data_IF_753558795573
#
_entry.id   IF_753558795573
#
_cell.length_a   1.000
_cell.length_b   1.000
_cell.length_c   1.000
_cell.angle_alpha   90.00
_cell.angle_beta   90.00
_cell.angle_gamma   90.00
#
_symmetry.space_group_name_H-M   'P 1'
#
loop_
_entity.id
_entity.type
_entity.pdbx_description
1 polymer ?
#
# COMPACT_ATOMS: atom_id res chain seq x y z
N UNK A 1 20.67 3.32 35.82
CA UNK A 1 20.90 2.70 34.64
C UNK A 1 22.48 2.94 34.35
N UNK A 2 23.07 1.80 34.03
CA UNK A 2 24.76 1.83 34.09
C UNK A 2 24.86 2.70 32.78
N UNK A 3 25.78 3.12 32.50
CA UNK A 3 26.51 3.57 31.31
C UNK A 3 26.44 3.01 29.62
N UNK A 4 26.83 1.46 30.28
CA UNK A 4 26.92 0.54 29.31
C UNK A 4 25.50 0.35 28.87
N UNK A 5 24.53 0.05 29.47
CA UNK A 5 23.87 -0.16 29.17
C UNK A 5 22.48 0.99 27.79
N UNK A 6 23.00 2.48 28.25
CA UNK A 6 23.22 3.42 27.08
C UNK A 6 23.44 3.17 26.10
N UNK A 7 24.74 2.79 25.87
CA UNK A 7 25.33 2.64 24.57
C UNK A 7 25.25 1.21 23.83
N UNK A 8 24.45 0.29 24.50
CA UNK A 8 23.51 -0.78 23.99
C UNK A 8 22.71 -0.78 22.92
N UNK A 9 21.68 0.58 24.18
CA UNK A 9 20.01 0.89 23.62
C UNK A 9 20.18 1.79 22.65
N UNK A 10 21.36 2.65 22.56
CA UNK A 10 21.68 3.81 21.26
C UNK A 10 22.24 2.38 20.31
N UNK A 11 22.81 1.53 20.17
CA UNK A 11 23.45 0.88 19.33
C UNK A 11 21.79 -0.21 18.86
N UNK A 12 20.95 -0.16 19.52
CA UNK A 12 19.47 -1.03 19.33
C UNK A 12 18.43 -0.42 18.35
N UNK A 13 18.91 1.33 18.49
CA UNK A 13 17.96 2.25 17.72
C UNK A 13 18.37 2.58 16.25
N UNK A 14 17.06 2.59 15.54
CA UNK A 14 18.23 2.90 14.36
C UNK A 14 18.41 4.51 14.20
N UNK A 15 19.48 4.70 13.49
CA UNK A 15 20.03 6.11 13.06
C UNK A 15 19.20 6.67 12.22
N UNK A 16 19.24 7.78 12.01
CA UNK A 16 18.05 8.25 10.97
C UNK A 16 19.06 8.00 9.76
N UNK A 17 19.95 8.16 9.27
CA UNK A 17 20.46 8.05 7.98
C UNK A 17 20.18 6.10 7.39
N UNK A 18 19.93 5.03 8.29
CA UNK A 18 19.11 4.26 8.23
C UNK A 18 17.61 4.02 7.72
N UNK A 19 17.17 5.18 8.28
CA UNK A 19 15.78 5.07 7.73
C UNK A 19 15.43 5.63 6.17
N UNK A 20 16.41 7.20 6.21
CA UNK A 20 16.14 7.18 4.79
C UNK A 20 16.52 6.44 3.75
N UNK A 21 17.43 5.40 3.83
CA UNK A 21 17.19 3.94 2.93
C UNK A 21 16.67 3.21 3.46
N UNK A 22 15.67 3.10 4.45
CA UNK A 22 14.42 2.68 4.52
C UNK A 22 13.12 3.43 3.50
N UNK A 23 13.05 4.25 3.64
CA UNK A 23 12.49 4.92 2.89
C UNK A 23 12.92 4.91 1.12
N UNK A 24 13.64 5.53 0.62
CA UNK A 24 14.58 4.82 -0.77
C UNK A 24 14.01 4.04 -0.74
N UNK A 25 14.65 2.21 0.07
CA UNK A 25 13.74 1.38 -0.64
C UNK A 25 12.24 0.98 -0.68
N UNK A 26 11.73 1.41 -0.14
CA UNK A 26 10.73 1.15 0.03
C UNK A 26 9.87 2.20 -1.01
N UNK A 27 10.72 2.77 -1.33
CA UNK A 27 10.29 3.95 -2.73
C UNK A 27 10.11 3.33 -4.06
N UNK A 28 10.73 2.07 -3.94
CA UNK A 28 10.97 1.24 -5.36
C UNK A 28 9.49 0.46 -5.23
N UNK A 29 8.69 -0.27 -5.81
CA UNK A 29 7.28 -0.52 -5.35
C UNK A 29 7.96 -2.53 -5.30
N UNK A 30 8.61 -2.71 -5.93
CA UNK A 30 8.71 -4.16 -6.14
C UNK A 30 9.94 -4.50 -4.98
N UNK A 31 11.01 -3.71 -5.15
CA UNK A 31 11.66 -3.67 -3.36
C UNK A 31 11.08 -3.12 -2.39
N UNK A 32 10.20 -2.77 -2.02
CA UNK A 32 8.99 -3.03 -1.12
C UNK A 32 8.89 -3.58 -0.62
N UNK A 33 7.96 -4.15 -1.26
CA UNK A 33 7.06 -5.26 -0.88
C UNK A 33 8.29 -6.52 -0.48
N UNK A 34 9.04 -6.88 -0.76
CA UNK A 34 9.90 -7.99 -1.09
C UNK A 34 10.64 -7.66 0.49
N UNK A 35 11.20 -5.97 1.01
CA UNK A 35 12.25 -5.47 1.84
C UNK A 35 11.26 -6.12 2.87
N UNK A 36 9.76 -5.76 3.14
CA UNK A 36 9.16 -5.67 4.16
C UNK A 36 8.40 -7.22 4.51
N UNK A 37 8.67 -8.14 3.71
CA UNK A 37 8.12 -9.44 3.97
C UNK A 37 9.29 -9.67 4.77
N UNK A 38 11.04 -9.60 3.92
CA UNK A 38 12.55 -9.47 5.02
C UNK A 38 11.88 -9.22 5.95
N UNK A 39 11.98 -8.10 6.85
CA UNK A 39 12.31 -7.63 7.67
C UNK A 39 11.07 -8.07 8.82
N UNK A 40 9.62 -8.32 8.16
CA UNK A 40 8.19 -9.27 9.01
C UNK A 40 9.03 -10.71 9.57
N UNK A 41 9.38 -11.18 8.93
CA UNK A 41 9.66 -12.54 9.03
C UNK A 41 11.17 -12.85 10.17
N UNK A 42 12.06 -11.92 10.23
CA UNK A 42 12.96 -11.50 10.98
C UNK A 42 12.16 -11.05 12.05
N UNK A 43 12.32 -11.31 13.18
CA UNK A 43 12.22 -11.15 14.33
C UNK A 43 13.20 -10.44 15.34
N UNK A 44 14.07 -10.28 14.96
CA UNK A 44 15.53 -9.74 15.67
C UNK A 44 15.60 -7.86 14.81
N UNK A 45 14.94 -7.89 13.74
CA UNK A 45 14.92 -6.74 13.09
C UNK A 45 14.45 -5.62 13.37
N UNK A 46 14.74 -4.27 13.46
CA UNK A 46 14.32 -3.13 14.28
C UNK A 46 13.05 -2.12 13.44
N UNK A 47 12.80 -3.05 12.41
CA UNK A 47 12.07 -2.35 11.32
C UNK A 47 10.60 -3.89 10.80
N UNK A 48 10.71 -4.21 11.82
CA UNK A 48 9.36 -5.62 12.18
C UNK A 48 8.44 -4.87 12.18
N UNK A 49 8.10 -4.01 13.26
CA UNK A 49 6.87 -3.73 13.58
C UNK A 49 6.07 -2.78 12.59
N UNK A 50 7.08 -2.00 12.06
CA UNK A 50 6.95 -1.18 10.72
C UNK A 50 6.70 -1.64 9.69
N UNK A 51 7.16 -2.96 9.56
CA UNK A 51 6.96 -3.78 7.63
C UNK A 51 5.56 -4.64 8.38
N UNK A 52 5.00 -5.18 9.36
CA UNK A 52 3.71 -5.16 9.72
C UNK A 52 2.65 -4.55 9.55
N UNK A 53 3.33 -3.04 10.54
CA UNK A 53 1.92 -2.07 9.98
C UNK A 53 1.54 -1.72 8.40
N UNK A 54 3.02 -1.53 7.57
CA UNK A 54 2.72 -1.47 6.02
C UNK A 54 1.82 -2.43 5.64
N UNK A 55 2.26 -3.84 6.20
CA UNK A 55 1.09 -4.70 5.64
C UNK A 55 -0.05 -4.39 5.86
N UNK A 56 -1.05 -4.25 7.10
CA UNK A 56 -1.98 -3.84 7.29
C UNK A 56 -2.46 -2.66 6.83
N UNK A 57 -1.34 -1.19 6.54
CA UNK A 57 -2.07 -0.14 5.87
C UNK A 57 -2.16 -0.69 4.52
N UNK A 58 -1.33 -1.36 3.90
CA UNK A 58 -1.80 -1.50 2.39
C UNK A 58 -3.00 -2.29 1.95
N UNK A 59 -3.32 -3.58 3.12
CA UNK A 59 -4.42 -4.21 3.34
C UNK A 59 -5.72 -3.45 3.29
N UNK A 60 -5.40 -2.43 4.06
CA UNK A 60 -6.50 -1.56 4.41
C UNK A 60 -7.09 -0.70 3.34
N UNK A 61 -5.49 0.01 2.17
CA UNK A 61 -6.04 0.98 1.18
C UNK A 61 -6.40 0.22 0.06
N UNK A 62 -6.35 -1.62 -0.39
CA UNK A 62 -6.59 -1.82 -1.31
C UNK A 62 -8.14 -2.53 -1.21
N UNK A 63 -8.99 -2.44 0.00
CA UNK A 63 -10.04 -2.80 0.12
C UNK A 63 -10.54 -1.32 -0.17
N UNK A 64 -10.09 -0.18 0.47
CA UNK A 64 -10.76 1.17 -0.02
C UNK A 64 -10.69 1.33 -1.31
N UNK A 65 -9.36 1.34 -2.27
CA UNK A 65 -9.86 1.18 -3.67
C UNK A 65 -10.83 0.05 -4.13
N UNK A 66 -10.88 -1.06 -4.06
CA UNK A 66 -11.97 -1.53 -4.62
C UNK A 66 -13.17 -1.27 -4.21
N UNK A 67 -13.87 -0.94 -3.30
CA UNK A 67 -14.71 -0.36 -2.61
C UNK A 67 -14.79 0.59 -3.38
N UNK A 68 -14.16 1.32 -3.75
CA UNK A 68 -13.84 3.29 -4.81
C UNK A 68 -14.43 2.70 -6.11
N UNK A 69 -13.41 1.35 -6.62
CA UNK A 69 -13.46 0.95 -7.82
C UNK A 69 -14.88 0.45 -8.45
N UNK A 70 -15.63 -0.13 -7.46
CA UNK A 70 -16.89 -0.41 -7.55
C UNK A 70 -17.86 0.59 -7.98
N UNK A 71 -17.63 1.49 -6.66
CA UNK A 71 -19.02 2.38 -6.84
C UNK A 71 -18.84 3.38 -8.53
N UNK A 72 -17.68 3.59 -8.38
CA UNK A 72 -17.04 4.20 -10.20
C UNK A 72 -17.40 3.37 -11.21
N UNK A 73 -17.40 2.11 -11.23
CA UNK A 73 -18.01 1.41 -12.21
C UNK A 73 -19.30 1.15 -12.51
N UNK A 74 -20.36 0.83 -10.93
CA UNK A 74 -21.36 1.25 -10.92
C UNK A 74 -22.00 2.29 -11.87
N UNK A 75 -21.58 3.27 -11.38
CA UNK A 75 -22.17 4.36 -11.91
C UNK A 75 -21.55 5.27 -13.33
N UNK A 76 -20.52 4.38 -13.67
CA UNK A 76 -19.99 4.38 -14.99
C UNK A 76 -21.09 3.72 -15.82
N UNK A 77 -21.45 2.51 -15.64
CA UNK A 77 -22.61 2.07 -16.65
C UNK A 77 -23.78 2.39 -16.34
N UNK A 78 -24.18 3.58 -14.73
CA UNK A 78 -25.51 3.36 -14.85
C UNK A 78 -25.72 4.93 -15.49
N UNK A 79 -24.41 5.68 -15.42
CA UNK A 79 -24.26 6.86 -16.87
C UNK A 79 -24.07 6.71 -18.33
N UNK A 80 -23.90 4.92 -18.61
CA UNK A 80 -24.00 4.79 -19.83
C UNK A 80 -25.17 5.15 -20.71
N UNK A 81 -25.13 6.17 -21.60
CA UNK A 81 -26.50 6.30 -22.52
C UNK A 81 -26.69 4.54 -23.26
N UNK A 82 -28.11 4.45 -22.91
CA UNK A 82 -28.72 3.57 -23.60
C UNK A 82 -28.75 3.20 -25.20
N UNK A 83 -27.41 2.37 -26.02
CA UNK A 83 -26.83 2.40 -27.26
C UNK A 83 -28.10 1.57 -27.76
N UNK A 84 -29.60 1.94 -27.83
CA UNK A 84 -30.58 1.24 -28.52
C UNK A 84 -30.47 1.30 -29.94
N UNK A 85 -29.69 -0.13 -30.64
CA UNK A 85 -29.56 0.14 -32.24
C UNK A 85 -31.33 0.03 -32.63
N UNK A 86 -32.32 -0.11 -32.29
CA UNK A 86 -33.59 -0.41 -33.17
C UNK A 86 -33.80 1.14 -33.20
N UNK A 87 -33.88 2.22 -32.70
CA UNK A 87 -34.18 3.80 -33.01
C UNK A 87 -33.37 3.98 -34.44
N UNK A 88 -32.55 3.37 -35.33
CA UNK A 88 -32.03 3.73 -36.47
C UNK A 88 -33.07 3.67 -37.56
N UNK A 89 -33.72 2.18 -37.66
CA UNK A 89 -34.82 1.55 -38.92
C UNK A 89 -35.79 2.18 -38.55
N UNK A 90 -36.85 2.95 -37.78
CA UNK A 90 -38.43 3.25 -37.68
C UNK A 90 -38.77 4.56 -38.14
N UNK A 91 -37.52 5.43 -38.58
CA UNK A 91 -37.74 7.25 -39.15
C UNK A 91 -37.64 7.51 -40.46
N UNK A 92 -37.56 6.53 -41.23
CA UNK A 92 -37.67 6.80 -42.47
C UNK A 92 -39.15 6.38 -43.35
N UNK A 93 -40.02 7.63 -43.52
CA UNK A 93 -41.04 7.89 -43.72
C UNK A 93 -41.32 9.41 -44.53
#
# INVERSE_FOLDING_TARGET
MEPQQRENQINGQMRIMQWVWTIVLTGIPIVNIIMLIIWAADRTNPRRNYSIAMFIVMAAFIVIYFIIFMVFMILGIALMPDSDPTYSDTYYY
#
